data_IF_464013483230
#
_entry.id   IF_464013483230
#
_cell.length_a   1.000
_cell.length_b   1.000
_cell.length_c   1.000
_cell.angle_alpha   90.00
_cell.angle_beta   90.00
_cell.angle_gamma   90.00
#
_symmetry.space_group_name_H-M   'P 1'
#
loop_
_entity.id
_entity.type
_entity.pdbx_description
1 polymer ?
#
# COMPACT_ATOMS: atom_id res chain seq x y z
N UNK A 1 -2.44 9.77 -7.02
CA UNK A 1 -2.10 8.86 -5.64
C UNK A 1 -3.39 8.14 -5.58
N UNK A 2 -3.69 7.35 -5.25
CA UNK A 2 -4.75 6.35 -5.23
C UNK A 2 -4.69 5.76 -3.46
N UNK A 3 -3.67 5.44 -2.64
CA UNK A 3 -3.30 4.91 -1.77
C UNK A 3 -2.82 5.77 -0.97
N UNK A 4 -2.99 5.57 0.80
CA UNK A 4 -2.57 6.04 1.74
C UNK A 4 -2.05 5.19 2.81
N UNK A 5 -0.95 5.86 3.38
CA UNK A 5 -0.01 5.31 4.17
C UNK A 5 -0.33 5.29 5.39
N UNK A 6 -0.83 5.14 6.55
CA UNK A 6 -1.13 4.88 8.07
C UNK A 6 -0.08 4.54 9.03
N UNK A 7 0.43 4.90 9.90
CA UNK A 7 0.93 3.87 11.10
C UNK A 7 0.22 4.38 12.70
N UNK A 8 -0.35 3.21 12.71
CA UNK A 8 -1.34 3.13 13.59
C UNK A 8 -0.96 2.29 15.24
N UNK A 9 -1.59 2.99 16.12
CA UNK A 9 -1.20 1.59 17.51
C UNK A 9 -2.60 1.30 17.84
N UNK A 10 -2.10 0.00 17.83
CA UNK A 10 -3.37 -0.49 18.36
C UNK A 10 -3.46 0.14 20.09
N UNK A 11 -5.16 0.59 20.00
CA UNK A 11 -5.75 0.75 21.90
C UNK A 11 -6.44 -0.34 22.04
N UNK A 12 -7.68 -0.37 22.94
CA UNK A 12 -8.98 -1.01 23.12
C UNK A 12 -9.59 -2.16 21.84
N UNK A 13 -10.07 -1.33 21.05
CA UNK A 13 -10.04 -1.67 20.12
C UNK A 13 -9.44 -1.77 18.76
N UNK A 14 -9.61 -3.41 18.23
CA UNK A 14 -8.42 -4.20 17.18
C UNK A 14 -8.60 -3.28 15.79
N UNK A 15 -7.13 -3.15 15.31
CA UNK A 15 -6.77 -2.69 13.95
C UNK A 15 -8.12 -2.69 13.11
N UNK A 16 -8.48 -3.71 12.88
CA UNK A 16 -9.44 -4.02 11.85
C UNK A 16 -10.89 -3.53 12.03
N UNK A 17 -11.67 -3.23 13.21
CA UNK A 17 -12.39 -2.51 13.95
C UNK A 17 -12.63 -0.15 13.18
N UNK A 18 -11.26 -0.28 13.83
CA UNK A 18 -10.89 0.86 13.74
C UNK A 18 -10.36 1.66 12.03
N UNK A 19 -10.07 0.56 11.47
CA UNK A 19 -9.74 0.44 10.26
C UNK A 19 -11.13 0.54 9.02
N UNK A 20 -12.11 -0.06 9.81
CA UNK A 20 -13.23 -0.28 9.17
C UNK A 20 -14.51 0.91 9.05
N UNK A 21 -13.98 1.53 10.53
CA UNK A 21 -14.73 2.73 10.61
C UNK A 21 -14.01 3.81 10.15
N UNK A 22 -12.56 3.91 9.93
CA UNK A 22 -12.40 5.00 9.04
C UNK A 22 -12.62 5.03 7.37
N UNK A 23 -12.82 3.69 7.15
CA UNK A 23 -13.13 3.93 5.75
C UNK A 23 -14.33 4.49 5.47
N UNK A 24 -15.41 3.40 6.26
CA UNK A 24 -16.70 3.78 5.92
C UNK A 24 -16.83 5.38 6.72
N UNK A 25 -16.77 6.26 7.21
CA UNK A 25 -16.40 7.44 7.29
C UNK A 25 -16.03 7.99 6.20
N UNK A 26 -14.74 7.88 5.52
CA UNK A 26 -14.06 8.25 4.25
C UNK A 26 -15.13 8.39 3.18
N UNK A 27 -15.63 7.15 2.89
CA UNK A 27 -16.25 6.57 1.80
C UNK A 27 -17.63 7.31 1.80
N UNK A 28 -18.05 7.40 2.76
CA UNK A 28 -19.33 8.32 2.59
C UNK A 28 -19.26 10.02 2.51
N UNK A 29 -17.96 10.51 3.09
CA UNK A 29 -17.65 11.75 3.09
C UNK A 29 -17.22 12.51 1.59
N UNK A 30 -16.57 11.47 1.45
CA UNK A 30 -15.68 11.30 -0.76
C UNK A 30 -17.25 10.97 -1.58
N UNK A 31 -18.30 10.22 -1.56
CA UNK A 31 -19.08 9.81 -1.90
C UNK A 31 -20.13 11.26 -1.67
N UNK A 32 -20.31 11.89 -0.33
CA UNK A 32 -21.29 13.08 -0.71
C UNK A 32 -20.46 14.14 -1.44
N UNK A 33 -19.44 14.43 -1.54
CA UNK A 33 -18.67 15.57 -1.76
C UNK A 33 -18.42 15.77 -3.21
N UNK A 34 -17.95 14.39 -3.77
CA UNK A 34 -18.35 14.20 -5.29
C UNK A 34 -19.38 13.67 -6.34
N UNK A 35 -20.53 13.67 -5.03
CA UNK A 35 -21.91 12.94 -5.73
C UNK A 35 -22.06 11.92 -6.43
N UNK A 36 -21.02 10.79 -5.81
CA UNK A 36 -20.46 9.16 -6.38
C UNK A 36 -21.20 8.04 -5.58
N UNK A 37 -22.03 7.34 -6.40
CA UNK A 37 -22.18 5.94 -5.14
C UNK A 37 -21.55 4.67 -5.41
N UNK A 38 -21.10 4.30 -4.53
CA UNK A 38 -20.43 2.71 -5.48
C UNK A 38 -19.05 2.68 -3.90
N UNK A 39 -18.20 1.86 -4.53
CA UNK A 39 -17.17 1.50 -3.64
C UNK A 39 -16.29 2.72 -4.14
N UNK A 40 -15.05 3.03 -3.02
CA UNK A 40 -13.77 3.91 -3.06
C UNK A 40 -12.63 3.28 -3.44
N UNK A 41 -12.72 2.22 -1.84
CA UNK A 41 -11.66 1.32 -1.83
C UNK A 41 -12.06 0.01 -3.07
N UNK A 42 -10.68 -0.81 -3.51
CA UNK A 42 -10.73 -1.85 -4.86
C UNK A 42 -10.98 -3.07 -3.75
N UNK A 43 -9.87 -2.89 -2.74
CA UNK A 43 -9.60 -4.25 -1.33
C UNK A 43 -9.52 -3.62 -0.14
N UNK A 44 -9.39 -4.62 0.07
CA UNK A 44 -9.38 -4.63 1.88
C UNK A 44 -7.80 -3.43 2.46
N UNK A 45 -7.78 -3.20 3.28
CA UNK A 45 -6.52 -2.29 3.89
C UNK A 45 -5.03 -3.34 3.87
N UNK A 46 -3.98 -3.30 3.46
CA UNK A 46 -2.98 -4.25 4.00
C UNK A 46 -2.37 -3.79 5.02
N UNK A 47 -2.01 -4.64 6.13
CA UNK A 47 -1.67 -4.39 7.22
C UNK A 47 0.30 -4.92 7.68
N UNK A 48 0.75 -4.31 8.13
CA UNK A 48 2.10 -5.24 8.90
C UNK A 48 2.31 -4.77 10.18
N UNK A 49 3.05 -5.86 10.92
CA UNK A 49 3.38 -5.27 12.10
C UNK A 49 4.69 -5.25 12.47
N UNK A 50 4.53 -3.45 13.02
CA UNK A 50 5.97 -3.09 13.33
C UNK A 50 6.24 -3.40 14.92
N UNK A 51 7.33 -4.14 15.10
CA UNK A 51 7.99 -5.04 16.34
C UNK A 51 9.15 -3.94 16.89
N UNK A 52 10.22 -2.94 15.87
CA UNK A 52 10.98 -2.72 16.78
C UNK A 52 11.27 -0.95 16.63
N UNK A 53 11.83 -0.30 16.99
CA UNK A 53 12.29 0.96 16.70
C UNK A 53 13.25 1.31 15.31
N UNK A 54 13.89 0.28 14.90
CA UNK A 54 14.49 0.48 13.57
C UNK A 54 13.64 0.46 12.72
N UNK A 55 12.66 -0.46 12.72
CA UNK A 55 11.45 -0.16 12.03
C UNK A 55 10.57 1.06 11.80
N UNK A 56 10.20 1.10 13.50
CA UNK A 56 9.26 2.54 13.30
C UNK A 56 9.91 3.51 12.54
N UNK A 57 11.71 3.68 12.69
CA UNK A 57 12.17 4.89 12.09
C UNK A 57 12.15 4.78 10.45
N UNK A 58 12.43 3.94 10.38
CA UNK A 58 12.28 3.46 8.64
C UNK A 58 11.09 3.56 8.03
N UNK A 59 10.27 3.33 8.18
CA UNK A 59 8.77 3.01 7.92
C UNK A 59 7.88 4.90 8.42
N UNK A 60 8.93 5.86 9.21
CA UNK A 60 7.63 6.92 9.62
C UNK A 60 9.20 7.98 8.31
N UNK A 61 9.94 6.97 8.14
CA UNK A 61 11.08 8.19 6.80
C UNK A 61 10.19 7.46 5.87
N UNK A 62 10.17 6.52 5.59
CA UNK A 62 9.55 5.67 3.80
C UNK A 62 8.03 6.92 3.98
N UNK A 63 7.21 6.44 4.59
CA UNK A 63 5.79 7.78 4.80
C UNK A 63 6.07 8.71 4.43
N UNK A 64 6.97 9.66 4.47
CA UNK A 64 7.23 11.16 4.44
C UNK A 64 8.01 11.07 3.30
N UNK A 65 8.90 10.62 2.46
CA UNK A 65 9.53 10.49 1.63
C UNK A 65 8.88 9.71 0.43
N UNK A 66 7.66 9.12 0.53
CA UNK A 66 7.19 8.39 -0.16
C UNK A 66 6.03 10.04 -1.40
N UNK A 67 5.70 10.76 -1.21
CA UNK A 67 5.55 12.21 -1.83
C UNK A 67 6.66 12.57 -2.38
N UNK A 68 7.83 12.77 -1.88
CA UNK A 68 8.89 13.23 -2.70
C UNK A 68 9.43 12.13 -3.95
N UNK A 69 9.44 11.14 -3.55
CA UNK A 69 10.01 9.94 -4.68
C UNK A 69 9.24 9.77 -5.37
N UNK A 70 7.71 10.12 -5.36
CA UNK A 70 6.68 10.08 -6.08
C UNK A 70 6.55 11.15 -6.97
N UNK A 71 7.87 12.29 -7.01
CA UNK A 71 7.75 13.65 -7.83
C UNK A 71 6.92 14.50 -7.49
N UNK A 72 5.48 14.46 -6.39
CA UNK A 72 4.81 15.37 -5.98
C UNK A 72 4.86 16.79 -5.67
N UNK A 73 5.98 16.32 -5.00
CA UNK A 73 6.60 17.56 -3.62
C UNK A 73 8.30 17.47 -3.86
N UNK A 74 8.84 18.71 -3.62
CA UNK A 74 10.61 18.47 -3.58
C UNK A 74 10.76 18.19 -2.38
N UNK A 75 10.14 18.51 -1.10
CA UNK A 75 10.92 17.85 0.10
C UNK A 75 9.11 17.43 0.81
N UNK A 76 9.49 16.89 1.47
CA UNK A 76 8.68 16.31 3.04
C UNK A 76 7.63 17.19 3.12
N UNK A 77 8.17 18.28 3.51
CA UNK A 77 7.39 19.75 4.48
C UNK A 77 6.34 20.09 3.48
N UNK A 78 6.59 20.22 2.80
CA UNK A 78 6.01 20.99 1.22
C UNK A 78 4.76 19.92 1.38
N UNK A 79 4.43 18.06 1.91
CA UNK A 79 3.27 17.61 1.38
C UNK A 79 2.64 17.85 2.71
N UNK A 80 1.22 18.43 2.40
CA UNK A 80 0.18 18.90 3.46
C UNK A 80 -0.84 18.35 3.80
N UNK A 81 -0.87 16.90 3.04
CA UNK A 81 -1.10 15.60 3.80
C UNK A 81 -0.39 14.66 4.40
N UNK A 82 0.32 14.91 5.06
CA UNK A 82 1.62 14.27 5.97
C UNK A 82 1.61 14.58 7.11
N UNK A 83 1.80 14.37 8.06
CA UNK A 83 1.89 14.09 9.38
C UNK A 83 3.65 14.86 9.70
N UNK A 84 4.13 14.93 8.77
CA UNK A 84 5.61 15.27 8.52
C UNK A 84 5.80 16.47 9.80
N UNK A 85 4.79 17.77 9.40
CA UNK A 85 4.97 19.24 9.96
C UNK A 85 4.29 18.97 11.15
N UNK A 86 3.91 18.18 11.92
CA UNK A 86 3.17 17.68 13.22
C UNK A 86 4.22 17.54 14.14
N UNK A 87 5.23 16.46 13.50
CA UNK A 87 6.17 16.92 14.42
C UNK A 87 7.13 17.39 14.66
N UNK A 88 6.96 18.40 13.82
CA UNK A 88 7.92 19.82 14.11
C UNK A 88 7.53 20.99 14.55
N UNK A 89 6.02 20.85 14.20
CA UNK A 89 5.51 22.83 14.29
C UNK A 89 4.76 22.22 15.69
N UNK A 90 4.56 23.41 16.66
CA UNK A 90 3.14 23.59 17.29
C UNK A 90 1.66 23.82 16.66
N UNK A 91 1.19 22.91 17.52
CA UNK A 91 -0.12 24.17 16.58
C UNK A 91 -0.78 23.52 15.13
N UNK A 92 -0.18 22.17 14.59
CA UNK A 92 -0.61 21.52 13.57
C UNK A 92 -1.29 20.92 13.80
N UNK A 93 -2.47 20.76 12.82
CA UNK A 93 -3.51 20.04 12.66
C UNK A 93 -4.04 18.66 12.86
N UNK A 94 -2.33 18.25 12.83
CA UNK A 94 -2.44 16.55 13.16
C UNK A 94 -2.13 16.56 14.44
N UNK A 95 -2.05 17.41 15.16
CA UNK A 95 -1.37 16.83 16.77
C UNK A 95 -2.31 16.67 17.46
N UNK A 96 -3.72 16.75 16.83
CA UNK A 96 -4.60 16.30 17.67
C UNK A 96 -5.24 14.64 17.46
N UNK A 97 -4.20 14.04 16.80
CA UNK A 97 -3.84 12.70 16.22
C UNK A 97 -3.09 12.28 16.49
N UNK A 98 -1.96 12.83 16.45
CA UNK A 98 -0.43 12.52 16.29
C UNK A 98 0.42 12.05 17.71
N UNK A 99 0.45 10.99 18.02
CA UNK A 99 1.26 11.03 19.33
C UNK A 99 2.74 11.05 18.64
N UNK A 100 3.20 12.31 19.04
CA UNK A 100 4.68 12.63 18.62
C UNK A 100 5.56 12.05 19.49
N UNK A 101 5.18 11.83 21.00
CA UNK A 101 5.96 11.15 21.75
C UNK A 101 6.66 10.03 21.81
N UNK A 102 6.02 9.05 21.44
CA UNK A 102 6.31 7.95 20.99
C UNK A 102 7.83 8.33 19.81
N UNK A 103 7.37 9.17 18.66
CA UNK A 103 9.05 8.76 17.40
C UNK A 103 9.75 9.97 17.94
N UNK A 104 9.09 11.10 18.88
CA UNK A 104 10.64 11.81 18.85
C UNK A 104 11.37 11.49 20.39
N UNK A 105 11.07 10.59 20.96
CA UNK A 105 11.78 9.94 22.34
C UNK A 105 12.15 9.07 21.52
N UNK A 106 12.37 8.30 20.29
CA UNK A 106 13.35 7.21 20.02
C UNK A 106 14.60 8.28 19.35
N UNK A 107 14.58 9.56 19.51
CA UNK A 107 15.85 10.35 18.90
C UNK A 107 16.49 10.75 20.07
N UNK A 108 15.34 11.46 20.82
CA UNK A 108 16.15 12.27 22.00
C UNK A 108 14.76 12.58 23.49
N UNK A 109 15.62 12.36 24.37
CA UNK A 109 14.74 13.01 25.36
C UNK A 109 14.48 14.58 25.47
N UNK A 110 15.58 15.46 24.92
CA UNK A 110 15.27 16.86 24.72
C UNK A 110 14.76 16.70 23.42
N UNK A 111 13.47 17.71 23.40
CA UNK A 111 12.34 17.62 22.11
C UNK A 111 12.97 18.92 21.22
N UNK A 112 13.72 19.88 21.38
CA UNK A 112 14.15 20.33 20.27
C UNK A 112 15.67 19.70 19.45
N UNK A 113 16.33 19.22 20.29
CA UNK A 113 17.16 18.02 19.80
C UNK A 113 16.75 17.08 18.92
N UNK A 114 15.69 15.88 19.74
CA UNK A 114 14.77 15.39 18.82
C UNK A 114 13.74 15.78 17.72
N UNK A 115 13.52 16.62 17.46
CA UNK A 115 13.17 17.83 16.12
C UNK A 115 14.03 17.89 15.39
N UNK A 116 15.16 17.97 15.67
CA UNK A 116 16.47 18.34 14.80
C UNK A 116 16.92 17.09 14.04
N UNK A 117 17.34 15.95 15.19
CA UNK A 117 17.35 14.46 14.50
C UNK A 117 16.33 14.00 13.72
N UNK A 118 15.27 14.04 14.10
CA UNK A 118 14.04 13.17 13.30
C UNK A 118 14.05 14.04 11.91
N UNK A 119 14.11 15.39 12.12
CA UNK A 119 14.28 16.19 10.46
C UNK A 119 15.31 15.67 9.70
N UNK A 120 16.34 15.65 10.03
CA UNK A 120 17.67 15.15 9.51
C UNK A 120 17.58 13.56 9.41
N UNK A 121 17.01 12.92 10.06
CA UNK A 121 17.01 11.73 9.19
C UNK A 121 16.06 11.40 8.65
N UNK A 122 14.60 12.00 8.42
CA UNK A 122 13.72 11.74 7.59
C UNK A 122 13.93 12.40 5.99
N UNK A 123 14.74 12.88 6.29
CA UNK A 123 15.59 13.45 4.59
C UNK A 123 16.72 13.03 4.18
N UNK A 124 16.90 11.70 5.09
CA UNK A 124 18.14 10.78 4.20
C UNK A 124 17.67 10.15 3.01
N UNK A 125 18.36 9.59 2.57
CA UNK A 125 17.73 8.75 1.27
C UNK A 125 17.65 7.12 1.98
N UNK A 126 16.20 6.64 1.57
CA UNK A 126 15.94 5.56 2.00
C UNK A 126 16.15 4.35 1.09
N UNK A 127 16.56 3.25 1.58
CA UNK A 127 16.93 1.65 0.83
C UNK A 127 15.95 1.14 1.28
N UNK A 128 15.37 1.22 1.87
CA UNK A 128 14.15 0.29 2.82
C UNK A 128 12.78 0.04 2.09
N UNK A 129 12.80 -1.69 1.73
CA UNK A 129 11.57 -1.95 1.08
C UNK A 129 10.30 -1.71 1.87
N UNK A 130 8.71 -1.55 1.82
CA UNK A 130 7.88 -1.80 2.90
C UNK A 130 6.61 -2.17 1.34
N UNK A 131 5.51 -2.76 2.03
CA UNK A 131 4.66 -3.69 1.46
C UNK A 131 4.12 -2.94 0.05
N UNK A 132 4.12 -1.87 -0.19
CA UNK A 132 3.65 -1.05 -1.22
C UNK A 132 4.38 -1.12 -2.43
N UNK A 133 5.36 -1.45 -2.06
CA UNK A 133 6.68 -1.40 -3.40
C UNK A 133 6.67 -2.94 -4.49
N UNK A 134 5.70 -3.47 -3.78
CA UNK A 134 5.47 -4.70 -5.03
C UNK A 134 3.83 -4.15 -5.26
N UNK A 135 3.49 -2.97 -5.32
CA UNK A 135 2.10 -2.61 -5.99
C UNK A 135 1.87 -1.76 -7.42
N UNK A 136 3.65 -1.73 -7.56
CA UNK A 136 3.90 -1.09 -9.47
C UNK A 136 4.19 -2.07 -10.13
N UNK A 137 3.26 -3.25 -10.17
CA UNK A 137 3.33 -4.26 -11.18
C UNK A 137 1.99 -3.54 -12.10
N UNK A 138 2.08 -2.62 -12.74
CA UNK A 138 1.12 -2.37 -13.56
C UNK A 138 0.50 -3.17 -14.28
N UNK A 139 -0.82 -3.10 -14.14
CA UNK A 139 -1.99 -4.42 -14.33
C UNK A 139 -1.67 -4.07 -15.77
N UNK A 140 -1.09 -5.04 -16.72
CA UNK A 140 -1.16 -5.49 -18.08
C UNK A 140 -2.54 -5.17 -19.09
N UNK A 141 -2.43 -4.13 -19.78
CA UNK A 141 -3.80 -4.07 -20.30
C UNK A 141 -3.96 -5.27 -21.26
N UNK A 142 -5.66 -5.52 -21.35
CA UNK A 142 -6.31 -6.75 -21.60
C UNK A 142 -5.93 -7.11 -22.79
N UNK A 143 -5.26 -6.25 -23.89
CA UNK A 143 -5.11 -6.76 -24.97
C UNK A 143 -3.29 -7.52 -25.33
N UNK A 144 -2.72 -6.95 -24.72
CA UNK A 144 -1.15 -7.66 -24.02
C UNK A 144 -1.66 -8.51 -23.44
N UNK A 145 -2.28 -8.74 -22.47
CA UNK A 145 -2.48 -10.16 -21.56
C UNK A 145 -3.46 -11.01 -22.48
N UNK A 146 -4.35 -10.56 -23.01
CA UNK A 146 -5.10 -12.19 -24.32
C UNK A 146 -3.71 -12.47 -25.15
N UNK A 147 -3.14 -11.70 -25.62
CA UNK A 147 -1.92 -11.92 -26.93
C UNK A 147 -0.89 -12.81 -25.29
N UNK A 148 -0.31 -12.67 -24.55
CA UNK A 148 0.54 -13.48 -23.88
C UNK A 148 0.03 -14.37 -23.31
N UNK A 149 -1.34 -15.05 -22.61
CA UNK A 149 -1.91 -16.21 -23.15
C UNK A 149 -1.96 -16.58 -24.07
N UNK A 150 -2.39 -16.50 -24.74
CA UNK A 150 -2.04 -17.12 -26.37
C UNK A 150 -0.52 -17.82 -26.61
N UNK A 151 0.41 -16.90 -26.42
CA UNK A 151 1.63 -17.25 -26.40
C UNK A 151 1.73 -18.47 -25.73
N UNK A 152 1.41 -18.20 -24.23
CA UNK A 152 1.90 -19.71 -23.13
C UNK A 152 0.98 -20.97 -23.62
N UNK A 153 -0.22 -20.79 -24.32
CA UNK A 153 -1.13 -21.78 -24.74
C UNK A 153 -0.14 -22.58 -25.84
N UNK A 154 0.55 -21.70 -26.27
CA UNK A 154 0.87 -22.76 -27.84
C UNK A 154 2.35 -22.99 -27.38
N UNK A 155 3.19 -22.23 -26.20
CA UNK A 155 4.34 -22.62 -26.31
C UNK A 155 4.13 -24.34 -25.20
N UNK A 156 2.92 -24.31 -24.37
CA UNK A 156 2.74 -25.32 -23.94
C UNK A 156 2.74 -26.86 -24.19
N UNK A 157 3.84 -27.46 -24.13
CA UNK A 157 4.03 -29.17 -24.91
C UNK A 157 4.15 -29.79 -23.84
N UNK A 158 2.92 -30.43 -22.96
CA UNK A 158 3.14 -31.59 -22.04
C UNK A 158 1.77 -32.23 -22.03
N UNK A 159 2.14 -33.59 -21.59
CA UNK A 159 1.31 -34.22 -21.38
C UNK A 159 0.05 -34.61 -20.42
N UNK A 160 -0.03 -33.78 -19.42
CA UNK A 160 -1.00 -33.30 -18.16
C UNK A 160 -1.63 -32.08 -18.07
N UNK A 161 -3.07 -32.14 -18.17
CA UNK A 161 -3.58 -30.59 -18.83
C UNK A 161 -4.08 -29.84 -17.41
N UNK A 162 -3.75 -30.22 -15.88
CA UNK A 162 -4.24 -30.26 -15.30
C UNK A 162 -3.10 -29.70 -14.31
N UNK A 163 -1.43 -29.82 -14.87
CA UNK A 163 -0.79 -29.71 -13.85
C UNK A 163 0.01 -27.87 -14.37
N UNK A 164 -0.12 -28.17 -16.26
CA UNK A 164 0.15 -26.99 -16.90
C UNK A 164 -0.87 -26.07 -16.41
N UNK A 165 -2.50 -26.34 -16.60
CA UNK A 165 -3.16 -25.11 -16.21
C UNK A 165 -2.51 -24.48 -14.58
N UNK A 166 -2.02 -25.23 -13.61
CA UNK A 166 -1.81 -24.89 -12.52
C UNK A 166 0.05 -23.35 -12.50
N UNK A 167 0.35 -24.36 -13.52
CA UNK A 167 1.73 -23.55 -13.43
C UNK A 167 1.38 -22.41 -14.44
N UNK A 168 0.59 -22.37 -15.50
CA UNK A 168 0.86 -20.91 -16.42
C UNK A 168 -0.52 -20.13 -15.60
N UNK A 169 -1.78 -20.70 -14.96
CA UNK A 169 -2.30 -19.27 -14.05
C UNK A 169 -1.84 -19.10 -12.88
N UNK A 170 -0.55 -19.19 -12.32
CA UNK A 170 0.43 -18.88 -11.39
C UNK A 170 1.11 -17.68 -12.16
N UNK A 171 2.24 -18.68 -13.43
CA UNK A 171 2.97 -17.79 -14.11
C UNK A 171 2.25 -16.29 -14.49
N UNK A 172 0.97 -16.50 -15.36
CA UNK A 172 0.39 -15.43 -15.95
C UNK A 172 -0.18 -14.62 -14.74
N UNK A 173 -0.59 -14.69 -13.58
CA UNK A 173 -1.48 -14.36 -12.81
C UNK A 173 0.45 -12.69 -12.25
N UNK A 174 1.31 -13.47 -12.22
CA UNK A 174 2.38 -12.78 -11.40
C UNK A 174 3.39 -11.85 -12.80
N UNK A 175 2.89 -12.06 -13.88
CA UNK A 175 3.78 -11.25 -15.32
C UNK A 175 2.80 -10.13 -15.23
N UNK A 176 0.90 -10.63 -15.36
CA UNK A 176 0.14 -9.65 -16.05
C UNK A 176 -0.19 -8.81 -14.74
N UNK A 177 0.03 -8.92 -13.53
CA UNK A 177 -0.90 -8.47 -11.87
C UNK A 177 -1.75 -8.53 -12.36
N UNK A 178 -2.99 -8.99 -13.38
CA UNK A 178 -4.59 -8.96 -12.89
C UNK A 178 -5.19 -9.36 -12.57
N UNK A 179 -6.70 -8.56 -12.17
CA UNK A 179 -7.16 -9.22 -11.06
C UNK A 179 -8.01 -10.29 -11.14
N UNK A 180 -8.16 -11.47 -10.34
CA UNK A 180 -9.06 -12.78 -10.85
C UNK A 180 -10.15 -12.73 -11.78
N UNK A 181 -11.14 -11.82 -12.26
CA UNK A 181 -12.02 -11.58 -12.38
C UNK A 181 -11.92 -11.21 -14.07
N UNK A 182 -10.36 -10.80 -14.14
CA UNK A 182 -9.71 -10.31 -15.20
C UNK A 182 -9.37 -11.79 -16.27
N UNK A 183 -8.56 -12.18 -15.28
CA UNK A 183 -7.89 -13.59 -15.66
C UNK A 183 -8.92 -14.57 -15.82
N UNK A 184 -10.06 -14.64 -15.23
CA UNK A 184 -11.10 -15.56 -15.63
C UNK A 184 -12.03 -14.81 -16.65
N UNK A 185 -12.06 -13.73 -17.49
CA UNK A 185 -12.27 -13.53 -18.56
C UNK A 185 -11.33 -13.42 -19.89
N UNK A 186 -10.17 -13.31 -19.64
CA UNK A 186 -9.52 -14.32 -20.65
C UNK A 186 -9.05 -15.23 -20.95
N UNK A 187 -8.84 -15.98 -19.88
CA UNK A 187 -8.85 -17.36 -19.50
C UNK A 187 -9.79 -17.98 -19.88
N UNK A 188 -11.09 -18.20 -19.84
CA UNK A 188 -12.40 -18.45 -19.46
C UNK A 188 -12.33 -19.79 -18.48
N UNK A 189 -11.77 -19.59 -17.57
CA UNK A 189 -11.47 -20.55 -16.45
C UNK A 189 -12.12 -20.08 -15.41
N UNK A 190 -13.42 -20.98 -14.74
CA UNK A 190 -14.06 -20.52 -13.49
C UNK A 190 -13.03 -19.83 -12.55
N UNK A 191 -13.89 -18.88 -12.15
CA UNK A 191 -12.87 -17.86 -10.78
C UNK A 191 -12.61 -18.59 -9.52
N UNK A 192 -13.50 -19.70 -9.31
CA UNK A 192 -13.26 -20.08 -7.88
C UNK A 192 -12.41 -21.06 -8.24
N UNK A 193 -11.97 -22.19 -9.51
CA UNK A 193 -10.81 -22.75 -9.68
C UNK A 193 -9.21 -22.05 -9.93
N UNK A 194 -9.71 -20.65 -10.42
CA UNK A 194 -8.64 -19.76 -10.15
C UNK A 194 -8.06 -19.17 -8.82
N UNK A 195 -9.01 -19.04 -7.90
CA UNK A 195 -8.70 -18.97 -6.74
C UNK A 195 -8.03 -20.21 -5.57
N UNK A 196 -8.36 -21.33 -6.07
CA UNK A 196 -8.03 -22.59 -5.38
C UNK A 196 -6.51 -22.61 -6.10
N UNK A 197 -6.30 -22.45 -7.09
CA UNK A 197 -5.02 -22.63 -7.64
C UNK A 197 -4.12 -21.77 -6.94
N UNK A 198 -4.41 -20.50 -6.89
CA UNK A 198 -3.33 -18.98 -6.39
C UNK A 198 -3.05 -19.52 -5.03
N UNK A 199 -4.23 -20.48 -4.42
CA UNK A 199 -3.77 -20.72 -2.67
C UNK A 199 -2.96 -21.85 -2.40
N UNK A 200 -2.78 -22.71 -3.11
CA UNK A 200 -2.04 -23.90 -3.34
C UNK A 200 -0.46 -23.44 -4.02
#
# INVERSE_FOLDING_TARGET
>A
DNHVHLMLQEGTEGIANVMKKINISYVYYFNKKYKRVGHLFQDRFKSEVVEDDQYILALIRYIHQNPVKAGIVKSAGEYKWSSYNGYLLENHYFNKVLDTGVILGIFSEDLNSAKKQFKEYVNQDAVETFIDMNEETVEMDEESAKELWNTMLNSANCDSRVEIARCMIKEFKEKTNLSIRKIAAITHINKDRINKILRS
#
